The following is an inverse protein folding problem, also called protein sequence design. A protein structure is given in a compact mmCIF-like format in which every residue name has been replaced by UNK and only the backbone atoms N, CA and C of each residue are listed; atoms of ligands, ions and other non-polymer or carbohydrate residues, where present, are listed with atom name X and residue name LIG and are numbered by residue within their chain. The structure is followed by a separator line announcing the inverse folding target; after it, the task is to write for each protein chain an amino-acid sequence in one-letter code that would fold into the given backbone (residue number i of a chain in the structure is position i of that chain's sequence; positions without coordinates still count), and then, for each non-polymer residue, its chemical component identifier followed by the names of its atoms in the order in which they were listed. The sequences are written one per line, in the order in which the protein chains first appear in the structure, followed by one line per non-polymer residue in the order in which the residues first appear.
data_IF_547119778529
#
_entry.id   IF_547119778529
#
_cell.length_a   1.000
_cell.length_b   1.000
_cell.length_c   1.000
_cell.angle_alpha   90.00
_cell.angle_beta   90.00
_cell.angle_gamma   90.00
#
_symmetry.space_group_name_H-M   'P 1'
#
loop_
_entity.id
_entity.type
_entity.pdbx_description
1 polymer ?
#
# COMPACT_ATOMS: atom_id res chain seq x y z
N UNK A 1 17.86 14.68 -1.08
CA UNK A 1 18.29 13.20 -1.36
C UNK A 1 16.97 12.46 -1.32
N UNK A 2 16.12 12.56 -1.99
CA UNK A 2 15.27 11.90 -1.94
C UNK A 2 15.20 11.45 -3.35
N UNK A 3 15.87 10.45 -4.23
CA UNK A 3 15.63 9.73 -5.36
C UNK A 3 15.58 8.51 -4.99
N UNK A 4 14.65 7.80 -5.13
CA UNK A 4 14.09 6.60 -4.12
C UNK A 4 13.27 6.41 -5.16
N UNK A 5 13.82 5.53 -6.41
CA UNK A 5 12.85 5.01 -7.30
C UNK A 5 12.02 3.68 -7.02
N UNK A 6 10.46 4.36 -7.51
CA UNK A 6 8.99 3.32 -7.36
C UNK A 6 9.67 1.90 -6.47
N UNK A 7 10.05 1.02 -7.94
CA UNK A 7 10.74 -0.43 -7.63
C UNK A 7 11.15 -0.66 -6.28
N UNK A 8 11.89 0.25 -5.45
CA UNK A 8 12.69 0.22 -4.51
C UNK A 8 11.73 -0.05 -3.33
N UNK A 9 10.80 1.16 -3.93
CA UNK A 9 9.56 1.49 -2.43
C UNK A 9 8.85 0.11 -2.69
N UNK A 10 8.09 -0.38 -3.62
CA UNK A 10 7.57 -1.89 -3.70
C UNK A 10 8.33 -3.28 -3.18
N UNK A 11 9.48 -2.89 -2.96
CA UNK A 11 10.23 -3.77 -2.96
C UNK A 11 10.52 -3.81 -1.55
N UNK A 12 10.40 -3.03 -0.31
CA UNK A 12 9.98 -2.43 0.89
C UNK A 12 9.17 -3.41 1.83
N UNK A 13 9.04 -4.04 2.80
CA UNK A 13 7.92 -4.85 3.21
C UNK A 13 7.03 -3.19 3.29
N UNK A 14 5.63 -3.52 3.72
CA UNK A 14 4.37 -2.78 3.48
C UNK A 14 4.75 -2.40 5.10
N UNK A 15 5.33 -2.28 5.61
CA UNK A 15 5.69 -1.88 7.09
C UNK A 15 6.59 -0.74 6.79
N UNK A 16 7.47 -0.71 6.13
CA UNK A 16 8.88 0.07 5.76
C UNK A 16 8.35 1.09 4.67
N UNK A 17 7.21 0.60 3.83
CA UNK A 17 6.84 1.46 2.94
C UNK A 17 6.09 2.32 3.64
N UNK A 18 4.91 1.94 4.01
CA UNK A 18 4.17 3.00 5.08
C UNK A 18 5.18 4.10 6.08
N UNK A 19 6.19 3.43 6.34
CA UNK A 19 6.65 5.15 6.91
C UNK A 19 7.99 5.43 6.24
N UNK A 20 8.05 5.10 5.14
CA UNK A 20 8.76 6.14 4.14
C UNK A 20 7.80 7.05 3.44
N UNK A 21 6.18 6.38 3.27
CA UNK A 21 5.60 7.38 3.06
C UNK A 21 5.41 8.33 4.18
N UNK A 22 5.20 7.87 4.92
CA UNK A 22 4.79 8.78 6.16
C UNK A 22 6.19 10.35 7.17
N UNK A 23 7.46 9.76 6.31
CA UNK A 23 8.22 10.43 7.19
C UNK A 23 9.21 11.34 5.67
N UNK A 24 8.51 10.91 4.58
CA UNK A 24 8.98 11.49 3.66
C UNK A 24 9.17 12.79 3.15
N UNK A 25 9.69 13.81 3.22
CA UNK A 25 9.80 15.65 3.31
C UNK A 25 9.22 15.81 1.52
N UNK A 26 10.05 14.96 0.73
CA UNK A 26 9.64 15.63 -0.68
C UNK A 26 8.32 14.92 -0.63
N UNK A 27 7.27 13.69 -0.39
CA UNK A 27 6.03 13.75 -0.64
C UNK A 27 4.98 14.54 0.01
N UNK A 28 5.76 15.02 1.31
CA UNK A 28 4.80 16.31 1.70
C UNK A 28 4.91 17.51 0.95
N UNK A 29 5.81 17.75 0.38
CA UNK A 29 5.94 18.97 -0.74
C UNK A 29 5.16 18.87 -1.90
N UNK A 30 5.00 17.65 -2.31
CA UNK A 30 3.95 17.06 -3.53
C UNK A 30 2.31 17.11 -3.22
N UNK A 31 2.23 16.93 -1.79
CA UNK A 31 0.89 16.68 -1.71
C UNK A 31 0.11 18.20 -1.76
N UNK A 32 0.65 19.20 -2.33
CA UNK A 32 -0.30 20.02 -2.93
C UNK A 32 -0.90 19.55 -4.12
N UNK A 33 -0.26 18.61 -4.89
CA UNK A 33 -0.89 18.26 -6.66
C UNK A 33 -1.35 16.61 -6.12
N UNK A 34 -0.64 16.32 -5.10
CA UNK A 34 -0.86 14.81 -5.34
C UNK A 34 -1.80 14.46 -3.97
N UNK A 35 -2.12 15.12 -3.21
CA UNK A 35 -3.06 14.80 -2.00
C UNK A 35 -3.77 13.49 -1.91
N UNK A 36 -4.59 13.57 -2.66
CA UNK A 36 -5.62 12.71 -3.11
C UNK A 36 -5.08 10.93 -3.28
N UNK A 37 -4.33 11.08 -4.12
CA UNK A 37 -3.27 9.89 -4.56
C UNK A 37 -2.75 9.18 -3.31
N UNK A 38 -1.58 10.45 -2.38
CA UNK A 38 -0.66 10.16 -1.41
C UNK A 38 -1.68 9.39 -0.36
N UNK A 39 -2.90 10.38 -0.19
CA UNK A 39 -4.00 9.72 0.45
C UNK A 39 -4.43 8.47 0.78
N UNK A 40 -4.71 8.29 -0.77
CA UNK A 40 -5.17 7.09 -0.93
C UNK A 40 -4.13 5.66 -0.86
N UNK A 41 -3.17 6.05 -0.81
CA UNK A 41 -1.75 4.70 -0.76
C UNK A 41 -1.42 4.64 0.49
N UNK A 42 -1.31 5.96 1.48
CA UNK A 42 -1.54 5.86 2.90
C UNK A 42 -2.89 5.24 3.39
N UNK A 43 -3.97 4.88 3.09
CA UNK A 43 -5.02 4.41 3.47
C UNK A 43 -4.82 2.98 3.27
N UNK A 44 -4.58 2.13 2.10
CA UNK A 44 -4.13 1.34 1.56
C UNK A 44 -3.15 0.45 2.16
N UNK A 45 -2.20 0.90 2.63
CA UNK A 45 -0.85 0.69 3.41
C UNK A 45 -1.43 0.30 4.47
N UNK A 46 -2.09 1.21 5.24
CA UNK A 46 -2.42 1.41 6.68
C UNK A 46 -3.79 -0.05 6.82
N UNK A 47 -4.32 -0.75 5.89
CA UNK A 47 -5.16 -1.20 6.11
C UNK A 47 -4.83 -2.81 5.69
N UNK A 48 -3.60 -2.95 4.94
CA UNK A 48 -2.82 -4.01 4.93
C UNK A 48 -2.33 -4.65 5.97
N UNK A 49 -1.41 -3.13 6.90
CA UNK A 49 -0.94 -3.53 7.79
C UNK A 49 -1.91 -3.52 8.99
N UNK A 50 -3.19 -3.51 8.95
CA UNK A 50 -4.32 -3.78 10.07
C UNK A 50 -4.57 -5.39 9.97
N UNK A 51 -4.32 -5.88 8.97
CA UNK A 51 -4.68 -6.92 8.75
C UNK A 51 -3.50 -8.02 8.91
N UNK A 52 -2.17 -7.39 9.53
CA UNK A 52 -1.28 -8.18 9.60
C UNK A 52 -0.44 -8.72 8.42
N UNK A 53 -0.13 -8.12 7.72
CA UNK A 53 0.49 -7.87 6.35
C UNK A 53 1.89 -7.01 6.14
N UNK A 54 1.74 -6.44 7.25
CA UNK A 54 3.13 -5.86 7.15
C UNK A 54 4.33 -6.04 7.00
N UNK A 55 5.04 -7.33 6.73
CA UNK A 55 6.00 -7.99 6.46
C UNK A 55 6.01 -7.89 5.44
N UNK A 56 5.16 -8.15 4.41
CA UNK A 56 5.06 -8.42 2.93
C UNK A 56 5.87 -7.37 1.66
N UNK A 57 5.89 -7.72 1.01
CA UNK A 57 6.14 -6.44 0.23
C UNK A 57 5.25 -6.47 -0.82
N UNK A 58 4.76 -5.48 -1.16
CA UNK A 58 3.91 -5.11 -3.04
C UNK A 58 4.67 -5.47 -4.17
N UNK A 59 5.50 -6.05 -4.76
CA UNK A 59 6.40 -6.95 -5.68
C UNK A 59 6.32 -8.36 -5.35
N UNK A 60 6.00 -8.74 -4.10
CA UNK A 60 5.45 -9.98 -3.77
C UNK A 60 4.78 -10.56 -5.02
N UNK A 61 4.96 -11.61 -5.79
CA UNK A 61 4.06 -12.83 -6.41
C UNK A 61 2.69 -13.13 -5.75
N UNK A 62 1.41 -12.84 -6.18
CA UNK A 62 0.25 -13.50 -5.52
C UNK A 62 0.13 -14.92 -5.74
N UNK A 63 0.88 -15.91 -6.59
CA UNK A 63 0.95 -16.94 -6.23
C UNK A 63 1.60 -17.20 -5.13
N UNK A 64 2.18 -16.92 -4.80
CA UNK A 64 3.11 -17.36 -3.39
C UNK A 64 2.44 -17.28 -2.01
N UNK A 65 1.36 -16.12 -2.09
CA UNK A 65 0.65 -16.31 -0.72
C UNK A 65 0.45 -17.08 -0.50
N UNK A 66 0.38 -17.46 0.76
CA UNK A 66 -0.92 -18.26 1.64
C UNK A 66 -2.01 -18.41 1.72
N UNK A 67 -2.94 -19.37 2.05
CA UNK A 67 -4.22 -19.17 1.77
C UNK A 67 -4.62 -17.98 2.64
N UNK A 68 -3.90 -17.89 4.25
CA UNK A 68 -4.81 -16.95 5.12
C UNK A 68 -4.33 -15.44 4.36
N UNK A 69 -2.92 -15.41 3.74
CA UNK A 69 -2.78 -14.15 3.46
C UNK A 69 -3.46 -13.79 2.16
N UNK A 70 -4.11 -14.54 1.45
CA UNK A 70 -5.03 -14.12 0.48
C UNK A 70 -6.43 -14.03 1.15
N UNK A 71 -6.39 -14.64 1.88
CA UNK A 71 -7.94 -14.19 2.60
C UNK A 71 -7.30 -13.18 3.14
N UNK A 72 -6.80 -12.60 3.85
CA UNK A 72 -6.24 -11.20 4.38
C UNK A 72 -6.32 -9.94 3.51
N UNK A 73 -5.59 -10.39 2.29
CA UNK A 73 -5.88 -9.01 1.49
C UNK A 73 -7.31 -8.90 0.80
N UNK A 74 -8.03 -9.43 0.58
CA UNK A 74 -8.91 -9.97 0.42
C UNK A 74 -9.89 -9.00 1.13
N UNK A 75 -10.10 -9.24 2.33
CA UNK A 75 -10.91 -8.34 3.36
C UNK A 75 -10.04 -7.25 3.38
N UNK A 76 -9.13 -6.72 3.26
CA UNK A 76 -8.58 -5.88 3.24
C UNK A 76 -9.34 -4.46 1.98
N UNK A 77 -9.40 -5.43 0.57
CA UNK A 77 -9.66 -4.81 -0.18
C UNK A 77 -11.01 -4.51 -0.59
N UNK A 78 -11.90 -5.40 0.32
CA UNK A 78 -13.30 -5.32 0.61
C UNK A 78 -13.78 -4.41 1.70
N UNK A 79 -13.15 -3.97 2.60
CA UNK A 79 -13.38 -2.90 3.77
C UNK A 79 -12.73 -1.89 2.84
N UNK A 80 -11.86 -1.77 2.25
CA UNK A 80 -11.35 -0.81 1.78
C UNK A 80 -12.28 0.11 0.72
N UNK A 81 -13.10 -0.89 -0.07
CA UNK A 81 -13.90 -0.50 -1.11
C UNK A 81 -15.65 -0.07 -0.72
N UNK A 82 -15.97 0.05 0.45
CA UNK A 82 -16.68 1.03 1.14
C UNK A 82 -16.26 2.77 1.38
N UNK A 83 -14.89 2.78 1.29
CA UNK A 83 -14.16 3.87 1.65
C UNK A 83 -13.70 3.98 -0.06
N UNK A 84 -14.41 4.19 -0.85
CA UNK A 84 -14.20 4.54 -1.80
C UNK A 84 -13.03 3.91 -3.02
N UNK A 85 -12.60 2.54 -2.59
CA UNK A 85 -11.55 1.55 -3.43
C UNK A 85 -12.37 0.43 -4.26
N UNK A 86 -13.15 1.47 -5.20
CA UNK A 86 -13.60 0.33 -5.91
C UNK A 86 -12.80 -0.85 -6.86
N UNK A 87 -12.98 -1.90 -6.83
CA UNK A 87 -11.97 -2.77 -7.65
C UNK A 87 -11.82 -2.58 -8.88
N UNK A 88 -10.44 -2.77 -8.99
CA UNK A 88 -9.76 -3.10 -10.51
C UNK A 88 -9.56 -4.46 -10.98
N UNK A 89 -10.39 -5.11 -10.70
CA UNK A 89 -10.26 -6.81 -11.03
C UNK A 89 -11.71 -7.03 -11.69
N UNK A 90 -12.75 -6.30 -12.60
CA UNK A 90 -13.76 -6.41 -13.75
C UNK A 90 -12.97 -6.40 -14.61
N UNK A 91 -12.29 -7.81 -15.07
CA UNK A 91 -11.46 -7.55 -16.02
C UNK A 91 -10.95 -9.38 -16.25
#
# INVERSE_FOLDING_TARGET
MENTPLPTISDMSIGHAMDFFKQSEALRTAAKIAEKVLKEIGDRLKFLVNVGLNYLTLSRSAETLSGGEAQRIRLASQIGAGAGWRDVRAG
#
